data_IF_287782089452
#
_entry.id   IF_287782089452
#
_cell.length_a   1.000
_cell.length_b   1.000
_cell.length_c   1.000
_cell.angle_alpha   90.00
_cell.angle_beta   90.00
_cell.angle_gamma   90.00
#
_symmetry.space_group_name_H-M   'P 1'
#
loop_
_entity.id
_entity.type
_entity.pdbx_description
1 polymer ?
2 water ?
#
# COMPACT_ATOMS: atom_id res chain seq x y z
C UNK A 1 0.40 -25.44 -2.33
N UNK A 2 0.48 -24.43 -3.19
CA UNK A 2 -0.74 -23.96 -3.88
C UNK A 2 -0.50 -22.60 -4.57
N UNK A 3 -1.56 -22.05 -5.23
CA UNK A 3 -1.45 -20.75 -5.85
C UNK A 3 -1.30 -19.67 -4.73
N UNK A 4 -0.56 -18.55 -5.01
CA UNK A 4 -0.50 -17.33 -4.14
C UNK A 4 -1.94 -16.82 -3.89
N UNK A 5 -2.22 -16.34 -2.67
CA UNK A 5 -3.47 -15.62 -2.47
C UNK A 5 -3.48 -14.35 -3.32
N UNK A 6 -4.60 -13.64 -3.30
CA UNK A 6 -4.73 -12.31 -3.99
C UNK A 6 -3.88 -11.26 -3.32
N UNK A 7 -3.44 -10.27 -4.11
CA UNK A 7 -2.78 -9.08 -3.56
C UNK A 7 -3.60 -8.29 -2.52
N UNK A 8 -2.84 -7.72 -1.59
CA UNK A 8 -3.42 -6.84 -0.55
C UNK A 8 -4.05 -5.63 -1.16
N UNK A 9 -4.95 -5.02 -0.41
CA UNK A 9 -5.49 -3.72 -0.78
C UNK A 9 -4.45 -2.60 -0.80
N UNK A 10 -4.74 -1.48 -1.52
CA UNK A 10 -3.77 -0.37 -1.58
C UNK A 10 -3.59 0.21 -0.20
N UNK A 11 -2.39 0.74 0.07
CA UNK A 11 -2.13 1.55 1.24
C UNK A 11 -2.92 2.86 1.19
N UNK A 12 -2.96 3.48 2.36
CA UNK A 12 -3.55 4.81 2.55
C UNK A 12 -2.65 5.93 1.94
N UNK A 13 -3.23 7.12 1.81
CA UNK A 13 -2.47 8.27 1.31
C UNK A 13 -1.26 8.56 2.25
N UNK A 14 -0.20 9.07 1.67
CA UNK A 14 0.92 9.51 2.50
C UNK A 14 0.69 10.76 3.33
N UNK A 15 1.72 11.10 4.13
CA UNK A 15 1.80 12.28 4.98
C UNK A 15 1.84 13.57 4.16
N UNK A 16 1.38 14.70 4.75
CA UNK A 16 1.66 16.02 4.08
C UNK A 16 3.14 16.19 3.77
N UNK A 17 3.43 16.83 2.65
CA UNK A 17 4.75 17.34 2.37
C UNK A 17 5.34 18.28 3.39
N UNK A 18 6.63 18.62 3.19
CA UNK A 18 7.34 19.60 4.08
C UNK A 18 6.75 20.97 3.89
N UNK A 19 6.95 21.88 4.90
CA UNK A 19 6.51 23.27 4.61
C UNK A 19 7.20 23.82 3.34
N UNK A 20 6.68 24.51 2.28
C UNK B 1 -0.34 -23.41 0.32
N UNK B 2 -0.94 -22.67 -0.58
CA UNK B 2 -0.29 -21.62 -1.28
C UNK B 2 0.34 -20.55 -0.38
N UNK B 3 1.35 -19.86 -0.92
CA UNK B 3 1.96 -18.66 -0.33
C UNK B 3 0.89 -17.55 -0.07
N UNK B 4 1.08 -16.76 0.99
CA UNK B 4 0.27 -15.52 1.03
C UNK B 4 0.44 -14.68 -0.24
N UNK B 5 -0.60 -13.90 -0.54
CA UNK B 5 -0.57 -13.02 -1.72
C UNK B 5 0.50 -11.97 -1.43
N UNK B 6 0.91 -11.24 -2.49
CA UNK B 6 1.81 -10.11 -2.37
C UNK B 6 1.18 -8.93 -1.59
N UNK B 7 2.03 -8.08 -0.95
CA UNK B 7 1.57 -6.86 -0.29
C UNK B 7 0.83 -5.98 -1.32
N UNK B 8 -0.13 -5.22 -0.83
CA UNK B 8 -0.75 -4.15 -1.60
C UNK B 8 0.23 -3.10 -2.19
N UNK B 9 -0.26 -2.39 -3.22
CA UNK B 9 0.47 -1.24 -3.69
C UNK B 9 0.58 -0.15 -2.57
N UNK B 10 1.70 0.59 -2.58
CA UNK B 10 1.80 1.81 -1.78
C UNK B 10 0.59 2.74 -2.06
N UNK B 11 0.13 3.42 -1.00
CA UNK B 11 -0.82 4.55 -1.20
C UNK B 11 -0.29 5.65 -2.15
N UNK B 12 -1.21 6.54 -2.59
CA UNK B 12 -0.82 7.74 -3.31
C UNK B 12 -0.04 8.71 -2.42
N UNK B 13 0.65 9.62 -3.06
CA UNK B 13 1.37 10.67 -2.35
C UNK B 13 0.39 11.44 -1.41
N UNK B 14 0.91 11.93 -0.30
CA UNK B 14 0.13 12.84 0.50
C UNK B 14 -0.21 14.20 -0.06
N UNK B 15 -1.02 14.95 0.72
CA UNK B 15 -1.41 16.39 0.48
C UNK B 15 -0.22 17.31 0.45
N UNK B 16 -0.26 18.38 -0.36
CA UNK B 16 0.82 19.41 -0.29
C UNK B 16 0.98 19.82 1.18
N UNK B 17 2.21 20.16 1.55
CA UNK B 17 2.62 20.51 2.91
C UNK B 17 2.11 21.94 3.19
N UNK B 18 2.37 22.45 4.40
CA UNK B 18 1.95 23.89 4.59
C UNK B 18 2.73 24.86 3.64
N UNK B 19 2.14 26.04 3.31
CA UNK B 19 2.86 27.10 2.48
C UNK B 19 4.26 27.56 3.00
N UNK C 2 -2.53 -26.39 -5.75
CA UNK C 2 -3.53 -26.79 -4.66
C UNK C 2 -4.39 -25.69 -3.97
N UNK C 3 -4.51 -25.71 -2.59
CA UNK C 3 -5.28 -24.68 -1.78
C UNK C 3 -4.66 -23.24 -1.84
N UNK C 4 -5.42 -22.24 -2.38
CA UNK C 4 -4.99 -20.83 -2.34
C UNK C 4 -4.46 -20.30 -0.99
N UNK C 5 -3.38 -19.53 -1.14
CA UNK C 5 -2.81 -18.90 -0.03
C UNK C 5 -3.70 -17.77 0.53
N UNK C 6 -3.40 -17.34 1.77
CA UNK C 6 -4.06 -16.25 2.41
C UNK C 6 -3.96 -14.98 1.53
N UNK C 7 -4.96 -14.05 1.59
CA UNK C 7 -4.82 -12.73 0.99
C UNK C 7 -3.58 -11.95 1.49
N UNK C 8 -2.94 -11.26 0.56
CA UNK C 8 -1.84 -10.36 0.93
C UNK C 8 -2.18 -9.21 1.92
N UNK C 9 -1.15 -8.71 2.61
CA UNK C 9 -1.31 -7.55 3.51
C UNK C 9 -1.54 -6.26 2.73
N UNK C 10 -2.38 -5.37 3.28
CA UNK C 10 -2.50 -4.06 2.64
C UNK C 10 -1.18 -3.33 2.46
N UNK C 11 -1.13 -2.48 1.45
CA UNK C 11 0.05 -1.68 1.14
C UNK C 11 0.53 -0.68 2.20
N UNK C 12 1.78 -0.23 2.07
CA UNK C 12 2.37 0.83 2.89
C UNK C 12 1.63 2.12 2.57
N UNK C 13 1.57 3.01 3.57
CA UNK C 13 1.24 4.39 3.30
C UNK C 13 2.09 5.01 2.15
N UNK C 14 1.44 5.84 1.36
CA UNK C 14 2.14 6.56 0.32
C UNK C 14 3.26 7.50 0.76
N UNK C 15 4.01 7.97 -0.23
CA UNK C 15 5.07 8.96 -0.02
C UNK C 15 4.55 10.33 0.50
N UNK C 16 5.44 11.10 1.10
CA UNK C 16 5.05 12.49 1.48
C UNK C 16 4.58 13.32 0.30
N UNK C 17 3.65 14.23 0.56
CA UNK C 17 3.19 15.06 -0.56
C UNK C 17 4.24 16.11 -1.01
N UNK C 18 3.91 16.88 -2.08
CA UNK C 18 4.71 18.02 -2.48
C UNK C 18 4.86 19.09 -1.30
N UNK C 19 5.79 20.06 -1.47
CA UNK C 19 5.92 21.16 -0.45
C UNK C 19 4.68 22.09 -0.33
N UNK C 20 4.66 22.34 1.01
#
# INVERSE_FOLDING_TARGET
>A
XGPPGPPGLPGEAGPPGPPX
>B
XGPPGPPGLPGEAGPPGPPX
>C
XGPPGPPGLPGEAGPPGPPX
#
